data_IF_809016112565
#
_entry.id   IF_809016112565
#
_cell.length_a   1.000
_cell.length_b   1.000
_cell.length_c   1.000
_cell.angle_alpha   90.00
_cell.angle_beta   90.00
_cell.angle_gamma   90.00
#
_symmetry.space_group_name_H-M   'P 1'
#
loop_
_entity.id
_entity.type
_entity.pdbx_description
1 polymer ?
#
# COMPACT_ATOMS: atom_id res chain seq x y z
N UNK A 1 -10.07 -4.24 17.65
CA UNK A 1 -9.60 -5.44 16.60
C UNK A 1 -10.63 -4.73 15.11
N UNK A 2 -10.16 -4.57 13.72
CA UNK A 2 -10.91 -3.89 12.58
C UNK A 2 -12.03 -5.28 12.67
N UNK A 3 -13.34 -4.04 11.85
CA UNK A 3 -14.29 -5.16 11.34
C UNK A 3 -14.25 -5.45 9.86
N UNK A 4 -14.32 -6.37 9.73
CA UNK A 4 -13.58 -7.09 8.35
C UNK A 4 -15.33 -7.50 8.03
N UNK A 5 -15.35 -6.88 6.29
CA UNK A 5 -16.46 -7.14 5.78
C UNK A 5 -15.99 -7.86 4.35
N UNK A 6 -16.97 -8.80 3.81
CA UNK A 6 -16.76 -8.88 2.37
C UNK A 6 -16.01 -10.95 2.19
N UNK A 7 -15.18 -11.14 2.99
CA UNK A 7 -14.48 -12.30 3.08
C UNK A 7 -14.92 -13.86 2.37
N UNK A 8 -15.91 -13.67 2.67
CA UNK A 8 -17.06 -14.54 2.17
C UNK A 8 -16.84 -14.79 -0.02
N UNK A 9 -16.54 -13.52 -0.18
CA UNK A 9 -16.96 -13.10 -2.09
C UNK A 9 -15.21 -13.76 -2.53
N UNK A 10 -14.56 -13.54 -1.81
CA UNK A 10 -13.19 -14.07 -2.22
C UNK A 10 -12.83 -15.71 -2.83
N UNK A 11 -12.44 -15.70 -3.92
CA UNK A 11 -11.95 -16.86 -4.81
C UNK A 11 -11.26 -18.02 -3.72
N UNK A 12 -11.62 -19.12 -3.80
CA UNK A 12 -11.31 -20.12 -2.61
C UNK A 12 -9.59 -21.00 -2.80
N UNK A 13 -9.70 -21.11 -4.37
CA UNK A 13 -8.91 -21.42 -5.21
C UNK A 13 -7.25 -20.21 -4.66
N UNK A 14 -7.40 -19.53 -4.00
CA UNK A 14 -6.18 -18.61 -3.51
C UNK A 14 -5.86 -17.91 -5.19
N UNK A 15 -6.43 -17.93 -6.11
CA UNK A 15 -5.73 -17.37 -7.46
C UNK A 15 -6.72 -15.74 -7.66
N UNK A 16 -6.19 -14.89 -6.81
CA UNK A 16 -7.02 -13.50 -7.02
C UNK A 16 -5.30 -12.77 -7.01
N UNK A 17 -5.92 -11.36 -7.57
CA UNK A 17 -5.17 -10.48 -7.63
C UNK A 17 -6.26 -8.99 -6.41
N UNK A 18 -5.88 -8.69 -5.00
CA UNK A 18 -6.23 -7.79 -4.57
C UNK A 18 -5.89 -6.72 -4.94
N UNK A 19 -6.69 -5.59 -4.94
CA UNK A 19 -6.59 -3.83 -5.71
C UNK A 19 -7.36 -3.31 -4.16
N UNK A 20 -6.48 -2.51 -3.56
CA UNK A 20 -6.95 -1.82 -3.04
C UNK A 20 -6.05 -0.38 -2.69
N UNK A 21 -6.61 0.77 -2.15
CA UNK A 21 -5.89 1.31 -1.76
C UNK A 21 -4.90 1.93 -0.51
N UNK A 22 -3.79 2.65 -0.88
CA UNK A 22 -2.96 2.86 0.74
C UNK A 22 -3.26 3.76 1.46
N UNK A 23 -3.48 3.81 2.54
CA UNK A 23 -3.27 4.61 3.23
C UNK A 23 -2.20 4.95 4.35
N UNK A 24 -2.48 6.26 4.95
CA UNK A 24 -1.14 6.61 6.05
C UNK A 24 -0.86 6.36 6.85
N UNK A 25 0.67 5.63 7.10
CA UNK A 25 1.20 4.78 7.85
C UNK A 25 0.88 3.17 7.16
N UNK A 26 0.58 2.72 6.30
CA UNK A 26 0.50 1.62 5.42
C UNK A 26 0.21 0.31 6.17
N UNK A 27 -0.27 -0.15 7.38
CA UNK A 27 -1.00 -1.01 8.52
C UNK A 27 -1.52 -1.74 7.46
N UNK A 28 -2.40 -1.44 6.21
CA UNK A 28 -3.21 -2.76 5.51
C UNK A 28 -2.23 -3.28 4.78
N UNK A 29 -1.17 -3.09 4.43
CA UNK A 29 0.04 -3.98 3.99
C UNK A 29 0.09 -5.73 4.94
N UNK A 30 -0.33 -5.07 5.88
CA UNK A 30 -0.13 -6.13 7.11
C UNK A 30 -1.47 -7.06 7.04
N UNK A 31 -2.69 -6.27 7.20
CA UNK A 31 -3.67 -6.48 7.61
C UNK A 31 -4.62 -6.99 6.93
N UNK A 32 -4.67 -6.63 5.73
CA UNK A 32 -4.77 -7.78 4.16
C UNK A 32 -4.33 -8.86 4.27
N UNK A 33 -3.17 -9.46 4.18
CA UNK A 33 -2.60 -10.90 4.23
C UNK A 33 -2.88 -11.73 5.46
N UNK A 34 -3.10 -10.81 6.07
CA UNK A 34 -3.47 -11.08 7.70
C UNK A 34 -4.93 -11.99 7.78
N UNK A 35 -5.89 -11.11 7.60
CA UNK A 35 -7.16 -11.81 7.19
C UNK A 35 -7.53 -12.63 6.05
N UNK A 36 -6.86 -12.16 4.74
CA UNK A 36 -7.13 -13.38 3.93
C UNK A 36 -6.64 -15.05 4.12
N UNK A 37 -5.22 -14.87 4.57
CA UNK A 37 -4.94 -15.80 5.46
C UNK A 37 -5.67 -16.89 6.49
N UNK A 38 -6.03 -15.65 7.64
CA UNK A 38 -7.89 -16.62 8.76
C UNK A 38 -8.50 -17.14 7.26
N UNK A 39 -9.04 -16.37 6.51
CA UNK A 39 -10.27 -17.07 6.10
C UNK A 39 -10.33 -17.68 5.10
N UNK A 40 -9.29 -18.11 4.00
CA UNK A 40 -9.00 -18.90 3.12
C UNK A 40 -7.63 -20.02 2.74
N UNK A 41 -6.62 -19.41 4.25
CA UNK A 41 -5.59 -20.24 4.09
C UNK A 41 -4.46 -19.86 3.17
N UNK A 42 -4.70 -18.94 1.98
CA UNK A 42 -4.07 -18.45 1.02
C UNK A 42 -2.87 -17.45 1.59
N UNK A 43 -1.75 -17.44 0.93
CA UNK A 43 -0.49 -16.31 1.26
C UNK A 43 -1.32 -15.67 0.41
N UNK A 44 -0.68 -13.84 1.00
CA UNK A 44 -1.02 -12.98 0.20
C UNK A 44 0.33 -12.49 -0.39
N UNK A 45 0.69 -11.91 -1.62
CA UNK A 45 2.13 -11.79 -1.80
C UNK A 45 1.89 -9.77 -2.33
N UNK A 46 2.34 -8.93 -1.23
CA UNK A 46 2.29 -7.78 -1.30
C UNK A 46 3.66 -7.04 -2.34
N UNK A 47 3.23 -6.37 -3.66
CA UNK A 47 4.16 -6.08 -4.21
C UNK A 47 4.37 -4.69 -3.42
N UNK A 48 5.73 -4.84 -2.96
CA UNK A 48 6.33 -3.50 -2.61
C UNK A 48 7.30 -2.67 -3.43
N UNK A 49 7.02 -1.23 -3.63
CA UNK A 49 7.50 -0.33 -4.59
C UNK A 49 9.26 -0.94 -4.75
N UNK A 50 9.74 -0.52 -5.96
CA UNK A 50 11.24 -0.79 -5.46
C UNK A 50 12.28 -0.11 -5.11
N UNK A 51 11.98 1.02 -4.20
CA UNK A 51 13.08 2.20 -3.35
C UNK A 51 13.09 0.54 -1.77
N UNK A 52 12.14 -0.03 -1.39
CA UNK A 52 11.96 -1.22 -0.76
C UNK A 52 12.99 -1.89 -0.71
N UNK A 53 12.82 -2.49 -2.29
CA UNK A 53 14.25 -3.31 -2.22
C UNK A 53 15.84 -3.14 -1.75
N UNK A 54 15.48 -1.78 -1.79
CA UNK A 54 16.87 -1.23 -1.02
C UNK A 54 17.10 -0.80 0.52
N UNK A 55 15.92 -0.93 1.38
CA UNK A 55 15.95 -0.90 2.69
C UNK A 55 16.87 -2.08 3.34
N UNK A 56 17.62 -1.30 4.20
CA UNK A 56 18.74 -2.06 5.08
C UNK A 56 17.58 -3.26 5.81
N UNK A 57 18.62 -4.41 6.05
CA UNK A 57 18.07 -4.98 7.48
C UNK A 57 18.16 -4.61 8.87
N UNK A 58 16.91 -4.56 9.45
CA UNK A 58 16.06 -5.92 9.47
C UNK A 58 14.95 -5.39 8.59
N UNK A 59 14.40 -4.16 8.45
CA UNK A 59 13.37 -3.60 7.90
C UNK A 59 12.92 -4.59 6.55
N UNK A 60 13.91 -5.05 5.59
CA UNK A 60 13.37 -5.56 4.42
C UNK A 60 12.91 -7.34 4.72
N UNK A 61 13.47 -7.56 6.57
CA UNK A 61 13.26 -9.04 6.84
C UNK A 61 12.16 -9.01 7.04
N UNK A 62 11.18 -8.07 8.00
CA UNK A 62 10.19 -8.05 8.39
C UNK A 62 9.63 -8.08 6.81
N UNK A 63 9.56 -7.38 5.50
CA UNK A 63 8.63 -7.18 4.54
C UNK A 63 8.74 -8.47 3.84
N UNK A 64 9.59 -9.18 3.51
CA UNK A 64 9.94 -10.29 3.54
C UNK A 64 9.60 -11.22 3.55
N UNK A 65 9.04 -11.59 4.75
CA UNK A 65 9.00 -12.55 5.97
C UNK A 65 7.09 -12.74 6.37
N UNK A 66 7.05 -11.62 5.78
CA UNK A 66 5.06 -10.98 5.22
C UNK A 66 4.96 -11.21 3.78
N UNK A 67 5.99 -11.86 3.45
CA UNK A 67 5.88 -12.59 1.32
C UNK A 67 6.05 -11.38 0.33
N UNK A 68 6.22 -10.03 1.45
CA UNK A 68 6.33 -8.70 0.33
C UNK A 68 7.33 -8.86 -0.88
N UNK A 69 6.98 -8.59 -1.89
CA UNK A 69 8.26 -8.85 -2.51
C UNK A 69 8.16 -7.55 -3.68
N UNK A 70 9.69 -7.63 -4.17
CA UNK A 70 9.73 -6.11 -5.11
C UNK A 70 8.51 -6.07 -6.56
N UNK A 71 7.87 -4.95 -6.70
CA UNK A 71 6.73 -4.94 -7.43
C UNK A 71 7.18 -4.47 -8.86
N UNK A 72 7.49 -5.35 -9.45
CA UNK A 72 7.75 -5.35 -10.81
C UNK A 72 6.65 -5.94 -11.80
N UNK A 73 6.52 -5.64 -13.40
CA UNK A 73 5.28 -6.64 -14.08
C UNK A 73 5.72 -8.21 -14.14
N UNK A 74 7.08 -8.06 -14.48
CA UNK A 74 7.66 -9.53 -14.35
C UNK A 74 7.54 -10.14 -13.15
N UNK A 75 7.59 -9.85 -12.24
CA UNK A 75 7.57 -10.39 -10.29
C UNK A 75 6.04 -10.92 -10.97
N UNK A 76 5.25 -10.31 -10.92
CA UNK A 76 3.52 -9.96 -10.71
C UNK A 76 3.22 -11.35 -11.64
N UNK A 77 3.91 -11.09 -13.23
CA UNK A 77 3.44 -12.32 -13.94
C UNK A 77 3.74 -13.85 -13.48
N UNK A 78 5.10 -13.70 -12.73
CA UNK A 78 5.99 -15.05 -12.39
C UNK A 78 4.99 -15.21 -11.02
N UNK A 79 4.65 -14.78 -10.05
CA UNK A 79 3.40 -14.44 -9.12
C UNK A 79 2.35 -15.44 -9.69
N UNK A 80 1.98 -14.78 -10.92
CA UNK A 80 0.78 -15.34 -11.37
C UNK A 80 0.56 -16.51 -12.01
N UNK A 81 1.91 -17.71 -12.30
CA UNK A 81 2.76 -18.87 -13.19
C UNK A 81 2.23 -19.47 -12.33
N UNK A 82 2.29 -19.40 -10.66
CA UNK A 82 2.70 -20.12 -9.69
C UNK A 82 1.16 -19.94 -8.82
N UNK A 83 0.27 -19.28 -9.48
CA UNK A 83 -1.05 -19.17 -8.75
C UNK A 83 -1.17 -18.33 -7.56
N UNK A 84 -0.39 -17.51 -7.12
CA UNK A 84 -0.01 -16.91 -6.36
C UNK A 84 -0.83 -15.89 -5.96
N UNK A 85 -1.73 -15.78 -4.76
CA UNK A 85 -2.51 -14.39 -4.43
C UNK A 85 -1.61 -13.17 -4.25
N UNK A 86 -2.16 -11.96 -4.77
CA UNK A 86 -0.92 -10.96 -5.06
C UNK A 86 -2.13 -9.43 -4.53
N UNK A 87 -1.52 -9.04 -3.83
CA UNK A 87 -1.94 -7.73 -3.51
C UNK A 87 -1.56 -6.51 -3.98
N UNK A 88 -2.19 -5.59 -4.61
CA UNK A 88 -1.07 -3.90 -5.13
C UNK A 88 -2.00 -3.18 -4.78
N UNK A 89 -1.39 -2.02 -4.61
CA UNK A 89 -1.40 -0.67 -4.48
C UNK A 89 -1.28 -0.17 -5.33
N UNK A 90 -2.22 0.38 -6.70
CA UNK A 90 -2.30 0.99 -7.97
C UNK A 90 -1.26 2.80 -7.38
N UNK A 91 -2.01 3.42 -6.09
CA UNK A 91 -1.32 4.95 -5.69
C UNK A 91 0.29 4.63 -5.32
N UNK A 92 0.81 3.49 -4.76
CA UNK A 92 1.77 3.32 -4.20
C UNK A 92 2.21 4.06 -2.97
N UNK A 93 3.18 4.56 -3.14
CA UNK A 93 3.79 5.72 -1.88
C UNK A 93 2.90 6.55 -2.16
N UNK A 94 2.58 7.33 -2.82
CA UNK A 94 1.88 8.54 -3.59
C UNK A 94 0.50 8.71 -2.10
N UNK A 95 0.29 7.40 -2.15
CA UNK A 95 -1.03 7.41 -1.43
C UNK A 95 -0.59 7.33 0.20
N UNK A 96 0.11 6.89 0.85
CA UNK A 96 0.86 7.16 1.97
C UNK A 96 1.61 8.65 2.43
N UNK A 97 2.00 9.25 1.25
CA UNK A 97 2.23 11.05 1.52
C UNK A 97 1.37 11.36 1.67
N UNK A 98 0.20 11.45 1.68
CA UNK A 98 -0.55 12.22 1.66
C UNK A 98 -0.57 13.76 2.95
N UNK A 99 -0.40 14.77 2.40
CA UNK A 99 -0.20 16.16 2.91
C UNK A 99 -1.56 16.82 3.57
N UNK A 100 -2.12 17.26 4.75
CA UNK A 100 -3.23 17.94 5.29
C UNK A 100 -4.30 18.41 4.52
N UNK A 101 -4.96 18.11 4.23
CA UNK A 101 -6.31 17.61 3.03
C UNK A 101 -6.39 17.43 2.07
N UNK A 102 -5.38 16.37 1.95
CA UNK A 102 -5.34 15.09 0.96
C UNK A 102 -6.16 13.67 0.90
N UNK A 103 -6.27 14.25 2.76
CA UNK A 103 -6.95 12.43 3.38
C UNK A 103 -8.17 12.05 2.50
N UNK A 104 -8.08 11.32 2.31
CA UNK A 104 -9.58 10.43 1.69
C UNK A 104 -9.44 10.21 0.42
N UNK A 105 -8.77 10.66 -0.21
CA UNK A 105 -8.33 10.99 -2.03
C UNK A 105 -7.37 9.89 -2.56
N UNK A 106 -7.95 9.14 -3.59
CA UNK A 106 -7.01 8.12 -4.56
C UNK A 106 -6.23 8.69 -5.14
N UNK A 107 -4.99 8.31 -5.10
CA UNK A 107 -4.07 8.77 -5.86
C UNK A 107 -3.23 7.90 -7.08
N UNK A 108 -4.18 7.32 -7.79
CA UNK A 108 -3.89 6.40 -8.89
C UNK A 108 -3.15 6.86 -10.01
N UNK A 109 -3.80 7.84 -10.52
CA UNK A 109 -3.29 8.93 -11.84
C UNK A 109 -3.66 7.61 -12.73
N UNK A 110 -4.80 7.37 -13.15
CA UNK A 110 -4.69 6.76 -14.39
C UNK A 110 -3.89 5.54 -14.32
N UNK A 111 -3.41 4.83 -13.29
CA UNK A 111 -2.18 3.46 -13.45
C UNK A 111 -3.13 2.54 -12.93
N UNK A 112 -3.37 1.68 -14.59
CA UNK A 112 -3.96 0.44 -15.00
C UNK A 112 -2.81 -0.62 -14.95
N UNK A 113 -2.06 -0.59 -14.95
CA UNK A 113 -0.96 -1.94 -14.98
C UNK A 113 -1.75 -2.77 -14.40
N UNK A 114 -2.45 -3.16 -13.17
CA UNK A 114 -2.74 -4.19 -12.52
C UNK A 114 -3.99 -4.97 -13.35
N UNK A 115 -4.61 -4.15 -14.03
CA UNK A 115 -5.84 -4.29 -14.83
C UNK A 115 -5.43 -4.77 -16.31
N UNK A 116 -4.29 -4.35 -17.00
CA UNK A 116 -3.50 -5.37 -17.72
C UNK A 116 -3.47 -6.97 -17.23
N UNK A 117 -2.26 -6.74 -16.15
CA UNK A 117 -2.17 -7.77 -15.84
C UNK A 117 -3.02 -8.96 -15.98
N UNK A 118 -4.09 -8.77 -15.41
CA UNK A 118 -5.35 -9.43 -14.74
C UNK A 118 -5.81 -10.23 -16.40
N UNK A 119 -6.08 -9.14 -16.98
CA UNK A 119 -6.42 -9.90 -18.50
C UNK A 119 -5.88 -9.90 -19.01
N UNK A 120 -4.44 -10.01 -18.95
CA UNK A 120 -3.23 -11.03 -19.95
C UNK A 120 -3.08 -12.43 -19.32
N UNK A 121 -3.58 -12.88 -18.00
CA UNK A 121 -3.27 -13.98 -17.07
C UNK A 121 -4.28 -14.22 -16.54
N UNK A 122 -5.59 -13.71 -16.87
CA UNK A 122 -6.71 -14.08 -16.60
C UNK A 122 -7.45 -14.47 -15.28
N UNK A 123 -6.45 -13.39 -14.14
CA UNK A 123 -6.46 -13.16 -13.07
C UNK A 123 -7.72 -12.43 -12.51
N UNK A 124 -8.85 -13.16 -11.94
CA UNK A 124 -9.89 -12.38 -11.21
C UNK A 124 -8.53 -10.98 -10.23
N UNK A 125 -9.82 -9.74 -10.28
CA UNK A 125 -9.38 -8.95 -9.61
C UNK A 125 -10.75 -8.92 -8.53
N UNK A 126 -10.24 -8.74 -7.17
CA UNK A 126 -10.46 -8.78 -6.14
C UNK A 126 -10.23 -7.45 -5.35
N UNK A 127 -11.78 -6.25 -5.38
CA UNK A 127 -11.21 -4.93 -4.85
C UNK A 127 -11.17 -5.05 -3.38
N UNK A 128 -10.65 -4.56 -2.84
CA UNK A 128 -10.61 -4.14 -0.95
C UNK A 128 -10.06 -2.54 -0.84
N UNK A 129 -11.16 -2.32 0.16
CA UNK A 129 -10.68 -0.72 1.35
C UNK A 129 -10.98 -1.20 2.34
N UNK A 130 -9.53 -0.35 2.50
CA UNK A 130 -9.13 0.05 3.89
C UNK A 130 -9.67 1.45 4.49
N UNK A 131 -10.92 1.69 5.43
CA UNK A 131 -11.89 3.00 5.78
C UNK A 131 -10.93 2.94 6.85
N UNK A 132 -10.55 4.40 7.20
CA UNK A 132 -10.15 4.97 8.85
C UNK A 132 -8.91 5.37 8.69
N UNK A 133 -8.28 4.30 7.81
CA UNK A 133 -6.56 4.05 7.56
C UNK A 133 -6.37 5.61 7.60
N UNK A 134 -6.48 6.93 7.21
CA UNK A 134 -6.04 8.03 7.04
C UNK A 134 -6.73 8.93 8.28
N UNK A 135 -7.35 8.15 9.24
CA UNK A 135 -7.55 8.82 10.32
C UNK A 135 -6.68 8.57 11.88
N UNK A 136 -5.68 7.33 10.89
CA UNK A 136 -4.62 6.90 12.32
C UNK A 136 -3.22 7.97 12.34
N UNK A 137 -3.00 8.70 11.64
CA UNK A 137 -2.29 9.60 11.88
C UNK A 137 -2.96 11.08 11.02
N UNK A 138 -2.63 12.26 12.09
CA UNK A 138 -2.40 13.69 11.26
C UNK A 138 -1.62 14.48 10.32
N UNK A 139 -1.63 14.15 9.49
CA UNK A 139 -0.50 15.40 8.24
C UNK A 139 -0.78 17.30 9.00
N UNK A 140 0.46 17.32 9.51
CA UNK A 140 0.70 18.88 10.15
C UNK A 140 0.70 19.61 8.73
N UNK A 141 1.67 19.33 8.28
CA UNK A 141 1.38 20.55 6.91
C UNK A 141 0.34 20.30 5.87
N UNK A 142 0.23 21.71 5.15
CA UNK A 142 0.13 21.49 3.54
C UNK A 142 0.83 21.22 2.58
N UNK A 143 0.73 21.09 1.44
CA UNK A 143 1.82 20.86 0.16
C UNK A 143 2.33 22.06 -0.06
N UNK A 144 1.21 22.85 0.08
CA UNK A 144 1.70 24.52 -0.99
C UNK A 144 2.24 24.94 0.13
N UNK A 145 1.71 24.75 1.61
CA UNK A 145 2.53 25.74 2.17
C UNK A 145 4.49 26.31 2.15
N UNK A 146 4.64 26.89 3.04
CA UNK A 146 6.23 26.81 3.15
C UNK A 146 7.20 25.27 3.12
N UNK A 147 6.79 25.22 4.66
CA UNK A 147 7.68 23.62 4.73
C UNK A 147 7.04 22.38 4.21
N UNK A 148 6.01 22.59 3.23
CA UNK A 148 5.43 21.23 2.38
C UNK A 148 6.30 21.48 1.09
N UNK A 149 6.49 22.61 0.61
CA UNK A 149 7.28 22.96 -0.28
C UNK A 149 8.78 22.54 -0.53
N UNK A 150 9.10 22.95 0.89
CA UNK A 150 10.68 22.68 1.34
C UNK A 150 10.79 21.23 1.17
N UNK A 151 9.81 20.41 1.72
CA UNK A 151 10.34 18.60 2.31
C UNK A 151 9.53 17.59 0.29
N UNK A 152 9.08 18.96 -0.56
CA UNK A 152 9.05 18.16 -1.24
C UNK A 152 10.26 18.82 -2.40
N UNK A 153 11.05 19.67 -2.08
CA UNK A 153 12.12 20.38 -3.37
C UNK A 153 12.94 19.10 -2.47
N UNK A 154 13.22 18.84 -1.03
CA UNK A 154 14.51 17.70 -0.78
C UNK A 154 14.21 16.53 -1.42
N UNK A 155 13.13 16.17 -1.50
CA UNK A 155 12.75 14.54 -1.91
C UNK A 155 12.90 14.43 -3.58
N UNK A 156 12.31 15.71 -4.31
CA UNK A 156 13.07 15.84 -5.74
C UNK A 156 14.30 15.67 -5.45
N UNK A 157 15.16 16.50 -5.46
CA UNK A 157 16.43 16.65 -5.22
C UNK A 157 17.48 15.02 -4.91
N UNK A 158 16.55 14.68 -4.18
CA UNK A 158 17.40 13.23 -3.34
C UNK A 158 16.96 12.09 -4.19
N UNK A 159 15.10 12.02 -4.79
CA UNK A 159 14.77 11.03 -5.33
C UNK A 159 14.67 11.04 -6.79
N UNK A 160 14.22 12.51 -7.51
CA UNK A 160 13.78 12.38 -8.89
C UNK A 160 12.27 12.88 -8.37
N UNK A 161 11.57 12.82 -7.24
CA UNK A 161 10.91 12.47 -7.15
C UNK A 161 9.28 13.39 -6.22
N UNK A 162 8.20 14.34 -6.62
CA UNK A 162 8.04 15.21 -5.77
C UNK A 162 6.63 14.56 -5.41
N UNK A 163 6.02 13.15 -5.26
CA UNK A 163 4.69 12.38 -5.30
C UNK A 163 5.22 11.83 -3.89
N UNK A 164 6.57 11.76 -3.77
CA UNK A 164 6.60 11.02 -2.31
C UNK A 164 7.23 11.57 -1.30
N UNK A 165 7.04 12.92 -1.41
CA UNK A 165 7.42 13.84 -0.07
C UNK A 165 6.61 13.71 1.15
N UNK A 166 7.80 13.08 2.21
CA UNK A 166 6.98 12.61 3.38
C UNK A 166 6.69 13.82 4.42
N UNK A 167 4.98 13.19 4.62
CA UNK A 167 4.09 14.70 5.36
C UNK A 167 5.12 14.65 6.68
N UNK A 168 4.92 15.62 7.48
CA UNK A 168 5.26 15.78 8.75
C UNK A 168 3.72 15.22 9.25
N UNK A 169 3.98 13.87 9.87
CA UNK A 169 2.72 13.36 10.68
C UNK A 169 2.62 12.84 12.24
N UNK A 170 1.40 13.20 12.80
CA UNK A 170 1.24 12.88 14.46
C UNK A 170 0.29 11.77 14.48
N UNK A 171 0.74 11.24 15.54
CA UNK A 171 -0.76 10.09 16.05
C UNK A 171 -1.16 10.84 17.20
N UNK A 172 -1.58 10.24 18.49
CA UNK A 172 -2.25 10.40 19.54
C UNK A 172 -0.84 11.58 20.30
N UNK A 173 -1.75 12.66 20.35
CA UNK A 173 -0.60 13.86 20.98
C UNK A 173 0.60 14.35 19.70
N UNK A 174 1.70 14.70 20.32
CA UNK A 174 2.54 15.14 19.08
C UNK A 174 3.76 13.78 18.87
N UNK A 175 3.30 12.64 19.30
CA UNK A 175 3.96 11.16 19.06
C UNK A 175 3.57 10.41 17.83
N UNK A 176 3.93 9.20 17.35
CA UNK A 176 4.28 8.91 16.32
C UNK A 176 2.90 7.09 16.82
N UNK A 177 2.79 7.32 17.69
CA UNK A 177 1.66 6.41 18.41
C UNK A 177 0.44 6.31 17.81
N UNK A 178 0.23 4.90 16.88
CA UNK A 178 -1.31 5.26 16.24
C UNK A 178 -2.81 5.64 16.91
N UNK A 179 -3.51 6.49 16.26
CA UNK A 179 -4.94 6.90 16.59
C UNK A 179 -5.62 5.68 16.98
N UNK A 180 -6.56 5.28 18.09
CA UNK A 180 -7.05 3.99 18.11
C UNK A 180 -8.15 4.50 16.93
N UNK A 181 -9.15 3.80 15.92
CA UNK A 181 -10.25 3.25 15.10
C UNK A 181 -11.09 2.62 16.12
#
# INVERSE_FOLDING_TARGET
RPYVDGLGNMPRDGRFLLVGNHTQGGGEVFLIPYFVRQEIGARVRPLAERSMGKMPAPMSDVFAAYGAVVGAPETARELMRHDESILVFPGGGREISKFKGEEYTLRWQRRAGFARLSVENHYPIVPVALVGGDDVYRSMLTRDGRLGRFSTAITEKLTGRTDMAPPLMRGIGPTMIPRPQ
#
